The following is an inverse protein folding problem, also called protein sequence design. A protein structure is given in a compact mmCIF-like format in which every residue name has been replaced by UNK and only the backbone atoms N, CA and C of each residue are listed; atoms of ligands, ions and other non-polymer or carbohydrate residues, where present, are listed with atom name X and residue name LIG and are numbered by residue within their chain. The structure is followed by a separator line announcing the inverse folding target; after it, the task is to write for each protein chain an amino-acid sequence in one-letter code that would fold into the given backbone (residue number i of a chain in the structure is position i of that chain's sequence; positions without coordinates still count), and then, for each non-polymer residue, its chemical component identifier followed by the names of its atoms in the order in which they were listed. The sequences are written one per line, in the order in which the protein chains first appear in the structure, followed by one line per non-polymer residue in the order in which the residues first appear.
data_IF_929275795114
#
_entry.id   IF_929275795114
#
_cell.length_a   1.000
_cell.length_b   1.000
_cell.length_c   1.000
_cell.angle_alpha   90.00
_cell.angle_beta   90.00
_cell.angle_gamma   90.00
#
_symmetry.space_group_name_H-M   'P 1'
#
loop_
_entity.id
_entity.type
_entity.pdbx_description
1 polymer ?
#
# COMPACT_ATOMS: atom_id res chain seq x y z
N UNK A 1 25.37 6.21 10.58
CA UNK A 1 23.86 6.03 10.82
C UNK A 1 23.12 6.05 9.41
N UNK A 2 21.83 4.96 9.38
CA UNK A 2 21.51 5.36 7.99
C UNK A 2 19.73 6.60 8.82
N UNK A 3 20.11 7.53 7.82
CA UNK A 3 19.46 8.50 8.03
C UNK A 3 17.59 8.05 7.88
N UNK A 4 16.80 8.62 9.29
CA UNK A 4 15.58 8.34 9.75
C UNK A 4 14.69 9.02 8.93
N UNK A 5 14.32 8.63 7.65
CA UNK A 5 12.83 8.87 7.37
C UNK A 5 11.52 8.18 8.16
N UNK A 6 10.56 9.33 7.93
CA UNK A 6 9.42 9.40 8.94
C UNK A 6 7.99 9.97 8.10
N UNK A 7 6.97 9.28 8.37
CA UNK A 7 6.01 10.21 7.74
C UNK A 7 5.22 10.69 9.05
N UNK A 8 4.59 11.66 9.43
CA UNK A 8 3.38 12.17 10.24
C UNK A 8 2.04 12.85 10.23
N UNK A 9 1.00 12.57 10.27
CA UNK A 9 0.30 14.08 9.70
C UNK A 9 0.61 15.27 10.71
N UNK A 10 0.02 16.21 10.13
CA UNK A 10 -0.28 17.50 10.84
C UNK A 10 -1.54 17.75 9.68
N UNK A 11 -2.50 18.25 11.01
CA UNK A 11 -3.94 18.82 10.65
C UNK A 11 -4.34 17.92 9.42
N UNK A 12 -4.38 18.88 8.25
CA UNK A 12 -5.04 18.47 6.89
C UNK A 12 -3.62 17.86 6.09
N UNK A 13 -2.11 17.85 6.89
CA UNK A 13 -0.80 17.03 5.82
C UNK A 13 -0.52 16.16 6.29
N UNK A 14 -0.13 15.20 4.88
CA UNK A 14 1.36 14.32 5.39
C UNK A 14 2.64 14.83 5.41
N UNK A 15 3.26 14.89 6.50
CA UNK A 15 4.71 15.49 6.38
C UNK A 15 5.66 13.98 6.22
N UNK A 16 6.56 14.28 5.44
CA UNK A 16 7.84 14.17 5.25
C UNK A 16 9.27 14.31 5.30
N UNK A 17 9.72 13.50 6.73
CA UNK A 17 10.87 14.71 7.29
C UNK A 17 11.64 13.40 7.55
N UNK A 18 13.07 13.79 6.81
CA UNK A 18 14.08 13.04 7.30
C UNK A 18 15.00 13.75 8.57
N UNK A 19 15.80 12.85 9.37
CA UNK A 19 16.52 13.66 10.36
C UNK A 19 15.98 14.39 11.17
N UNK A 20 14.73 14.30 11.27
CA UNK A 20 13.92 15.41 12.19
C UNK A 20 13.30 17.03 11.56
N UNK A 21 13.83 16.87 10.01
CA UNK A 21 13.78 17.98 8.99
C UNK A 21 12.55 18.12 8.01
N UNK A 22 11.97 18.82 7.75
CA UNK A 22 10.85 18.40 6.82
C UNK A 22 11.36 18.00 5.66
N UNK A 23 11.25 17.59 4.44
CA UNK A 23 11.99 17.33 3.25
C UNK A 23 10.69 17.26 2.30
N UNK A 24 9.35 17.40 2.69
CA UNK A 24 8.33 16.83 1.72
C UNK A 24 6.90 17.18 2.35
N UNK A 25 5.83 17.85 1.44
CA UNK A 25 4.63 17.74 2.48
C UNK A 25 3.16 17.37 1.73
N UNK A 26 2.48 17.19 2.02
CA UNK A 26 1.30 16.65 1.01
C UNK A 26 0.05 17.03 1.62
N UNK A 27 -1.05 17.60 1.06
CA UNK A 27 -2.63 17.93 1.74
C UNK A 27 -2.87 16.58 1.44
N UNK A 28 -3.67 16.02 2.40
CA UNK A 28 -4.76 15.00 2.40
C UNK A 28 -5.62 15.45 1.50
N UNK A 29 -5.95 16.49 0.47
CA UNK A 29 -7.25 16.07 -0.44
C UNK A 29 -6.28 15.97 -1.97
N UNK A 30 -4.80 16.37 -1.75
CA UNK A 30 -4.56 16.39 -3.31
C UNK A 30 -3.81 14.75 -3.48
N UNK A 31 -4.09 13.79 -2.14
CA UNK A 31 -4.30 12.28 -2.66
C UNK A 31 -4.84 11.62 -3.58
N UNK A 32 -4.71 11.79 -4.55
CA UNK A 32 -6.03 10.74 -5.32
C UNK A 32 -5.64 9.39 -5.02
N UNK A 33 -4.76 9.09 -4.90
CA UNK A 33 -4.41 6.88 -5.05
C UNK A 33 -3.36 6.96 -3.65
N UNK A 34 -3.94 5.55 -3.08
CA UNK A 34 -2.32 4.75 -2.82
C UNK A 34 -2.45 3.85 -2.97
N UNK A 35 -1.05 3.35 -3.47
CA UNK A 35 -0.71 1.88 -3.82
C UNK A 35 0.23 0.86 -3.05
N UNK A 36 -0.42 0.39 -1.91
CA UNK A 36 0.60 -0.53 -1.02
C UNK A 36 0.88 -1.78 -1.75
N UNK A 37 2.38 -1.16 -2.06
CA UNK A 37 2.99 -2.82 -2.78
C UNK A 37 3.43 -3.63 -1.59
N UNK A 38 3.16 -4.91 -1.61
CA UNK A 38 3.14 -5.73 -0.40
C UNK A 38 4.11 -6.61 -1.15
N UNK A 39 5.08 -7.73 -0.27
CA UNK A 39 5.57 -8.74 0.11
C UNK A 39 5.06 -9.54 0.56
N UNK A 40 5.54 -11.29 0.13
CA UNK A 40 4.76 -12.09 0.81
C UNK A 40 2.94 -12.10 0.44
N UNK A 41 2.00 -11.78 1.92
CA UNK A 41 0.69 -12.43 1.38
C UNK A 41 -0.36 -10.90 1.44
N UNK A 42 1.04 -9.80 2.23
CA UNK A 42 0.61 -8.69 2.34
C UNK A 42 -1.16 -8.79 3.23
N UNK A 43 -1.02 -9.50 4.68
CA UNK A 43 -1.73 -9.57 5.04
C UNK A 43 -1.27 -8.90 6.83
N UNK A 44 0.49 -8.41 6.81
CA UNK A 44 1.03 -8.02 8.17
C UNK A 44 1.30 -6.73 7.54
N UNK A 45 1.04 -6.13 8.50
CA UNK A 45 1.98 -3.94 8.19
C UNK A 45 3.47 -4.29 7.75
N UNK A 46 3.77 -5.36 8.52
CA UNK A 46 5.25 -5.16 7.86
C UNK A 46 5.88 -6.32 6.67
N UNK A 47 4.83 -6.90 6.00
CA UNK A 47 4.78 -6.71 4.33
C UNK A 47 4.90 -5.85 3.68
N UNK A 48 4.91 -4.33 3.96
CA UNK A 48 4.95 -3.41 3.02
C UNK A 48 6.49 -3.95 2.73
N UNK A 49 6.80 -3.46 1.06
CA UNK A 49 7.72 -3.12 0.25
C UNK A 49 7.79 -2.00 -0.18
N UNK A 50 7.09 -1.18 -0.11
CA UNK A 50 6.89 0.50 -0.69
C UNK A 50 5.39 0.61 -0.94
N UNK A 51 5.55 1.90 -1.01
CA UNK A 51 4.15 2.96 -1.13
C UNK A 51 4.74 3.77 -2.26
N UNK A 52 3.38 4.15 -3.23
CA UNK A 52 2.86 5.46 -4.10
C UNK A 52 1.65 5.95 -3.72
N UNK A 53 1.77 7.24 -3.05
CA UNK A 53 1.33 8.11 -3.38
C UNK A 53 1.26 8.61 -4.29
N UNK A 54 -0.13 8.77 -5.31
CA UNK A 54 -0.57 9.43 -6.68
C UNK A 54 -1.56 11.22 -6.11
N UNK A 55 -0.71 11.92 -6.56
CA UNK A 55 -1.48 13.22 -6.49
C UNK A 55 -1.40 13.98 -8.22
N UNK A 56 -2.28 14.76 -8.39
CA UNK A 56 -2.74 15.33 -9.39
C UNK A 56 -1.14 15.45 -10.43
N UNK A 57 -0.07 15.48 -9.89
CA UNK A 57 1.06 16.12 -10.57
C UNK A 57 2.16 15.48 -10.51
N UNK A 58 1.86 14.65 -8.97
CA UNK A 58 3.30 13.63 -8.32
C UNK A 58 2.79 12.51 -8.00
N UNK A 59 3.84 11.58 -8.35
CA UNK A 59 3.73 10.22 -7.89
C UNK A 59 5.27 10.05 -6.75
N UNK A 60 4.79 9.87 -5.70
CA UNK A 60 5.54 9.75 -3.87
C UNK A 60 5.60 8.70 -4.10
N UNK A 61 6.94 7.93 -3.84
CA UNK A 61 7.71 7.07 -3.90
C UNK A 61 7.77 6.99 -1.92
N UNK A 62 7.60 6.02 -1.24
CA UNK A 62 7.86 5.62 -0.16
C UNK A 62 8.70 4.35 0.59
N UNK A 63 9.75 3.69 1.10
CA UNK A 63 9.95 3.00 1.71
C UNK A 63 9.42 2.26 2.47
N UNK A 64 9.88 1.60 3.39
CA UNK A 64 8.52 0.28 4.18
C UNK A 64 9.36 0.78 5.32
N UNK A 65 10.35 1.84 5.77
CA UNK A 65 11.14 2.21 7.06
C UNK A 65 10.19 3.30 6.83
N UNK A 66 9.94 4.43 6.60
CA UNK A 66 9.17 5.42 6.27
C UNK A 66 7.78 5.88 7.50
N UNK A 67 7.21 4.82 8.07
CA UNK A 67 5.98 4.26 8.36
C UNK A 67 4.86 4.96 7.79
N UNK A 68 4.87 5.29 6.52
CA UNK A 68 3.35 5.44 5.58
C UNK A 68 2.57 4.06 6.02
N UNK A 69 3.06 3.03 6.03
CA UNK A 69 1.81 2.01 6.29
C UNK A 69 1.07 2.34 7.52
N UNK A 70 1.71 2.69 8.60
CA UNK A 70 0.58 3.29 9.93
C UNK A 70 -0.60 4.05 9.43
N UNK A 71 0.25 5.62 8.83
CA UNK A 71 -0.36 6.50 8.65
C UNK A 71 -1.66 6.32 7.58
N UNK A 72 -1.18 5.43 6.78
CA UNK A 72 -2.60 4.67 5.84
C UNK A 72 -3.73 3.62 6.56
N UNK A 73 -2.96 2.71 7.14
CA UNK A 73 -3.27 1.78 7.80
C UNK A 73 -4.40 1.79 9.12
N UNK A 74 -3.90 2.51 10.19
CA UNK A 74 -4.06 2.93 11.60
C UNK A 74 -4.35 4.25 12.13
N UNK A 75 -3.92 5.04 11.00
CA UNK A 75 -4.61 7.10 11.58
C UNK A 75 -5.69 6.87 10.13
N UNK A 76 -6.63 8.01 10.69
CA UNK A 76 -7.41 8.67 9.93
C UNK A 76 -8.30 7.47 9.51
N UNK A 77 -8.66 6.48 10.05
CA UNK A 77 -9.32 4.71 9.44
C UNK A 77 -10.80 6.06 8.19
N UNK A 78 -11.56 6.48 9.27
CA UNK A 78 -12.75 7.64 8.72
C UNK A 78 -12.37 8.29 7.67
N UNK A 79 -11.64 9.25 7.27
CA UNK A 79 -10.89 9.94 6.24
C UNK A 79 -10.52 8.56 5.19
N UNK A 80 -9.91 7.73 5.33
CA UNK A 80 -9.17 6.66 4.03
C UNK A 80 -10.45 5.80 3.58
N UNK A 81 -11.63 5.21 4.90
CA UNK A 81 -12.25 4.38 4.55
C UNK A 81 -13.45 5.47 3.32
N UNK A 82 -13.47 7.22 3.97
CA UNK A 82 -14.56 7.75 3.15
C UNK A 82 -14.30 8.04 1.58
N UNK A 83 -12.58 8.39 1.68
CA UNK A 83 -12.23 8.72 0.39
C UNK A 83 -11.84 7.39 -0.55
N UNK A 84 -12.30 6.30 -0.04
CA UNK A 84 -12.11 4.67 -0.84
C UNK A 84 -10.76 4.82 -1.89
N UNK A 85 -9.80 5.30 -1.69
CA UNK A 85 -8.49 5.74 -2.57
C UNK A 85 -7.20 4.85 -1.99
N UNK A 86 -7.27 3.80 -1.68
CA UNK A 86 -5.80 2.75 -1.15
C UNK A 86 -6.48 1.57 -2.05
N UNK A 87 -5.31 1.25 -2.62
CA UNK A 87 -4.89 -0.08 -3.30
C UNK A 87 -4.08 -1.06 -3.35
N UNK A 88 -3.64 -2.54 -3.61
CA UNK A 88 -3.01 -3.29 -3.24
C UNK A 88 -2.75 -3.87 -4.16
N UNK A 89 -1.59 -4.02 -4.41
CA UNK A 89 -0.48 -4.59 -5.35
C UNK A 89 0.94 -5.67 -4.96
N UNK A 90 0.71 -7.16 -5.28
CA UNK A 90 2.05 -7.60 -4.77
C UNK A 90 3.38 -6.66 -6.00
N UNK A 91 4.52 -7.41 -4.61
CA UNK A 91 5.56 -6.84 -5.42
C UNK A 91 6.11 -7.37 -6.50
N UNK A 92 6.21 -8.32 -6.61
CA UNK A 92 6.03 -9.42 -7.97
C UNK A 92 5.72 -9.38 -9.34
N UNK A 93 4.65 -8.69 -9.21
CA UNK A 93 3.89 -7.80 -10.57
C UNK A 93 3.89 -6.27 -10.06
N UNK A 94 4.55 -5.24 -9.63
CA UNK A 94 4.83 -4.25 -9.36
C UNK A 94 6.46 -3.62 -9.24
N UNK A 95 7.24 -4.37 -10.77
CA UNK A 95 8.49 -3.69 -10.90
C UNK A 95 8.40 -2.38 -11.57
N UNK A 96 9.66 -1.74 -10.54
CA UNK A 96 9.73 -0.39 -10.68
C UNK A 96 11.30 0.04 -11.38
N UNK A 97 11.06 0.92 -11.72
CA UNK A 97 12.17 1.24 -12.63
C UNK A 97 13.66 1.27 -11.95
N UNK A 98 14.64 0.55 -12.41
CA UNK A 98 15.99 0.32 -12.06
C UNK A 98 16.51 1.66 -11.32
N UNK A 99 16.20 3.26 -11.81
CA UNK A 99 17.05 4.18 -11.28
C UNK A 99 16.27 4.45 -9.91
N UNK A 100 15.59 4.15 -9.82
CA UNK A 100 14.61 4.61 -8.65
C UNK A 100 14.79 3.41 -7.59
N UNK A 101 15.78 2.32 -7.81
CA UNK A 101 16.22 1.24 -6.78
C UNK A 101 17.52 1.09 -6.85
N UNK A 102 18.44 2.28 -5.60
CA UNK A 102 19.43 2.21 -5.23
C UNK A 102 20.34 0.97 -4.35
N UNK A 103 21.15 0.41 -4.77
CA UNK A 103 21.75 -0.86 -4.25
C UNK A 103 22.30 -1.87 -5.29
N UNK A 104 22.89 -2.81 -5.33
CA UNK A 104 23.58 -4.01 -5.72
C UNK A 104 22.46 -5.66 -5.36
N UNK A 105 21.81 -5.41 -7.00
CA UNK A 105 20.46 -6.33 -6.93
C UNK A 105 20.89 -7.70 -6.43
N UNK A 106 21.92 -8.27 -6.23
CA UNK A 106 22.33 -9.36 -5.83
C UNK A 106 22.64 -9.96 -4.37
N UNK A 107 22.44 -8.71 -3.69
CA UNK A 107 22.34 -9.46 -2.28
C UNK A 107 20.96 -8.89 -1.32
N UNK A 108 20.01 -8.19 -2.11
CA UNK A 108 18.67 -7.89 -1.37
C UNK A 108 17.76 -7.28 -2.22
N UNK A 109 16.34 -7.94 -1.64
CA UNK A 109 15.34 -6.69 -2.67
C UNK A 109 15.23 -5.45 -2.79
N UNK A 110 15.03 -5.31 -4.16
CA UNK A 110 15.22 -3.73 -4.36
C UNK A 110 14.23 -2.83 -3.21
N UNK A 111 15.08 -2.05 -2.48
CA UNK A 111 13.35 -1.16 -2.22
C UNK A 111 14.15 0.27 -2.55
N UNK A 112 12.95 0.47 -3.20
CA UNK A 112 13.26 2.33 -3.30
C UNK A 112 13.39 3.06 -2.31
N UNK A 113 14.41 4.61 -2.57
CA UNK A 113 14.44 5.42 -1.39
C UNK A 113 12.93 6.40 -1.90
N UNK A 114 12.86 7.28 -0.69
CA UNK A 114 11.89 8.33 -0.62
C UNK A 114 12.10 9.19 -2.10
N UNK A 115 11.37 9.21 -3.14
CA UNK A 115 11.68 10.34 -4.34
C UNK A 115 10.10 10.77 -4.61
N UNK A 116 10.22 12.30 -4.37
CA UNK A 116 8.59 12.68 -5.24
C UNK A 116 9.22 12.84 -6.92
N UNK A 117 8.27 12.01 -7.77
CA UNK A 117 8.42 12.21 -9.42
C UNK A 117 7.16 12.93 -9.94
N UNK A 118 7.60 13.72 -11.10
CA UNK A 118 6.66 13.90 -12.10
C UNK A 118 5.61 12.93 -11.93
N UNK A 119 4.29 12.80 -12.07
CA UNK A 119 3.33 11.72 -12.65
C UNK A 119 3.85 10.62 -13.57
N UNK A 120 4.14 11.38 -14.94
CA UNK A 120 4.32 11.40 -16.64
C UNK A 120 5.41 9.74 -16.37
N UNK A 121 6.70 9.85 -15.03
CA UNK A 121 7.55 9.27 -15.21
C UNK A 121 7.05 7.92 -14.63
N UNK A 122 5.69 7.45 -14.01
CA UNK A 122 5.36 6.19 -13.35
C UNK A 122 4.33 5.72 -14.09
N UNK A 123 3.83 6.63 -14.69
CA UNK A 123 2.04 6.39 -15.55
C UNK A 123 2.31 5.19 -15.90
N UNK A 124 2.80 5.05 -16.88
CA UNK A 124 2.61 4.31 -18.08
C UNK A 124 3.69 2.67 -17.06
N UNK A 125 3.97 2.62 -16.06
CA UNK A 125 4.52 1.57 -14.94
C UNK A 125 3.59 1.06 -13.99
N UNK A 126 2.63 2.14 -13.50
CA UNK A 126 1.54 1.61 -12.81
C UNK A 126 0.41 1.15 -13.65
N UNK A 127 0.17 1.51 -14.78
CA UNK A 127 -1.29 0.89 -15.66
C UNK A 127 -0.88 -0.24 -15.91
N UNK A 128 0.09 -0.73 -16.00
CA UNK A 128 0.34 -2.11 -16.14
C UNK A 128 0.12 -3.03 -14.82
N UNK A 129 0.57 -2.06 -13.56
CA UNK A 129 -0.31 -2.97 -11.90
C UNK A 129 -1.33 -3.63 -12.19
N UNK A 130 -1.62 -4.89 -11.78
CA UNK A 130 -2.85 -4.92 -11.25
C UNK A 130 -3.13 -4.64 -9.92
N UNK A 131 -4.20 -3.58 -9.53
CA UNK A 131 -4.39 -3.09 -8.24
C UNK A 131 -5.52 -4.18 -8.11
N UNK A 132 -5.66 -4.33 -6.46
CA UNK A 132 -6.52 -4.73 -6.20
C UNK A 132 -7.31 -3.57 -5.19
N UNK A 133 -8.55 -3.35 -5.32
CA UNK A 133 -9.44 -2.23 -4.19
C UNK A 133 -10.15 -1.34 -5.25
N UNK A 134 -10.44 0.03 -4.78
CA UNK A 134 -10.12 0.42 -3.73
C UNK A 134 -10.61 -0.30 -2.55
N UNK A 135 -10.02 -0.59 -1.50
CA UNK A 135 -9.99 -1.32 -0.08
C UNK A 135 -9.38 -0.65 0.98
N UNK A 136 -9.95 -0.75 2.29
CA UNK A 136 -8.83 -0.40 3.70
C UNK A 136 -8.54 -1.70 3.76
N UNK A 137 -7.29 -1.25 5.05
CA UNK A 137 -6.17 -2.53 5.99
C UNK A 137 -7.93 -3.07 6.67
N UNK A 138 -8.78 -2.79 6.55
CA UNK A 138 -9.40 -3.63 7.97
C UNK A 138 -10.73 -4.19 6.77
N UNK A 139 -10.95 -3.87 5.41
CA UNK A 139 -11.66 -4.76 4.48
C UNK A 139 -10.94 -5.77 4.57
N UNK A 140 -9.52 -5.79 4.06
CA UNK A 140 -8.54 -6.48 3.73
C UNK A 140 -8.28 -7.81 4.72
N UNK A 141 -7.99 -7.04 5.84
CA UNK A 141 -8.16 -8.48 6.74
C UNK A 141 -9.07 -8.94 7.33
N UNK A 142 -10.63 -8.40 6.92
CA UNK A 142 -11.61 -9.33 7.09
C UNK A 142 -11.98 -9.94 5.65
N UNK A 143 -11.85 -10.04 4.33
CA UNK A 143 -11.33 -10.76 3.72
C UNK A 143 -10.36 -11.76 3.25
N UNK A 144 -9.27 -11.90 3.89
CA UNK A 144 -8.45 -12.80 5.03
C UNK A 144 -8.62 -13.51 5.93
N UNK A 145 -9.63 -12.86 6.61
CA UNK A 145 -10.13 -14.30 7.82
C UNK A 145 -11.36 -15.16 6.90
N UNK A 146 -12.13 -14.55 6.33
CA UNK A 146 -12.81 -15.25 5.34
C UNK A 146 -12.40 -16.59 4.54
N UNK A 147 -10.97 -16.09 4.15
CA UNK A 147 -10.70 -17.15 3.00
C UNK A 147 -9.49 -17.92 3.93
N UNK A 148 -9.82 -17.79 5.26
CA UNK A 148 -8.87 -18.69 5.74
C UNK A 148 -9.86 -19.08 6.85
N UNK A 149 -11.15 -19.25 6.65
CA UNK A 149 -11.67 -20.30 7.26
C UNK A 149 -12.45 -21.78 6.15
N UNK A 150 -11.65 -22.89 7.34
CA UNK A 150 -11.74 -23.78 6.44
C UNK A 150 -13.67 -24.48 6.70
N UNK A 151 -13.78 -25.19 5.50
CA UNK A 151 -15.32 -25.26 5.36
C UNK A 151 -16.23 -24.54 5.33
N UNK A 152 -15.63 -22.84 4.33
CA UNK A 152 -16.98 -22.16 3.64
C UNK A 152 -17.92 -22.59 2.74
N UNK A 153 -17.85 -23.76 2.17
CA UNK A 153 -18.80 -24.05 1.17
C UNK A 153 -19.62 -25.49 1.85
N UNK A 154 -20.36 -25.39 2.97
CA UNK A 154 -21.07 -26.68 3.31
C UNK A 154 -22.35 -26.29 2.69
N UNK A 155 -22.49 -26.83 0.98
CA UNK A 155 -24.12 -27.06 0.65
C UNK A 155 -24.54 -28.04 1.71
N UNK A 156 -26.26 -26.99 1.60
CA UNK A 156 -26.60 -27.41 2.54
C UNK A 156 -27.27 -28.88 2.03
N UNK A 157 -26.94 -29.93 2.52
CA UNK A 157 -27.16 -31.37 2.48
C UNK A 157 -28.54 -31.27 2.03
N UNK A 158 -29.66 -31.49 0.87
CA UNK A 158 -30.92 -31.59 0.92
C UNK A 158 -31.18 -32.82 1.82
N UNK A 159 -32.75 -32.52 1.75
CA UNK A 159 -33.33 -33.47 2.68
C UNK A 159 -33.77 -34.91 1.69
N UNK A 160 -33.04 -35.92 2.75
CA UNK A 160 -33.18 -36.93 2.18
C UNK A 160 -34.82 -37.39 1.62
N UNK A 161 -35.34 -37.95 0.39
CA UNK A 161 -36.31 -38.18 0.44
C UNK A 161 -36.95 -39.79 1.30
N UNK A 162 -37.68 -39.76 2.17
CA UNK A 162 -38.11 -40.35 2.69
C UNK A 162 -38.92 -41.64 2.43
N UNK A 163 -38.21 -42.80 1.54
CA UNK A 163 -38.86 -44.11 1.24
C UNK A 163 -39.70 -44.41 1.91
N UNK A 164 -41.43 -44.39 1.02
CA UNK A 164 -42.33 -45.14 1.46
C UNK A 164 -42.16 -46.62 2.10
#
# INVERSE_FOLDING_TARGET
MKPLLHTRWQSMDLIVARNGQEIDRIGARDIERVIIVYSARGDTPGDLAYAVLQSREHDLLFPPDSGIAGRVHFERQLFWNERRCVYWTPLAKAPLPRSLCPGLWFLRQPTPAFARLPRDELRETIARWPLEGPQSWDERKVARIARARPFGALRPLAPSPSRL
#
